data_IF_697466935110
#
_entry.id   IF_697466935110
#
_cell.length_a   1.000
_cell.length_b   1.000
_cell.length_c   1.000
_cell.angle_alpha   90.00
_cell.angle_beta   90.00
_cell.angle_gamma   90.00
#
_symmetry.space_group_name_H-M   'P 1'
#
loop_
_entity.id
_entity.type
_entity.pdbx_description
1 polymer ?
#
# COMPACT_ATOMS: atom_id res chain seq x y z
N UNK A 1 1.98 13.55 -4.00
CA UNK A 1 2.90 14.55 -3.48
C UNK A 1 3.20 15.79 -3.98
N UNK A 2 3.05 15.95 -5.69
CA UNK A 2 3.35 17.04 -6.44
C UNK A 2 2.52 18.14 -5.88
N UNK A 3 0.86 17.67 -5.79
CA UNK A 3 -0.40 18.88 -6.00
C UNK A 3 -0.49 18.98 -4.47
N UNK A 4 0.16 18.52 -3.57
CA UNK A 4 0.31 18.88 -2.11
C UNK A 4 1.61 20.03 -1.94
N UNK A 5 2.78 20.06 -2.42
CA UNK A 5 3.92 20.41 -2.71
C UNK A 5 3.51 22.05 -2.89
N UNK A 6 2.68 21.97 -4.73
CA UNK A 6 2.25 23.19 -5.20
C UNK A 6 1.21 23.59 -4.10
N UNK A 7 0.19 23.04 -3.06
CA UNK A 7 -0.44 23.88 -2.72
C UNK A 7 -0.12 24.52 -1.77
N UNK A 8 1.08 23.82 -0.90
CA UNK A 8 1.70 24.63 -0.18
C UNK A 8 2.71 26.10 -0.02
N UNK A 9 3.25 25.60 -1.18
CA UNK A 9 4.13 26.64 -2.16
C UNK A 9 2.55 28.18 -2.39
N UNK A 10 1.79 27.70 -3.13
CA UNK A 10 0.51 28.20 -3.26
C UNK A 10 0.44 29.50 -1.86
N UNK A 11 0.07 28.60 -1.21
CA UNK A 11 -0.41 29.15 0.76
C UNK A 11 0.46 29.98 0.72
N UNK A 12 2.15 29.68 0.83
CA UNK A 12 3.20 30.51 0.85
C UNK A 12 3.16 31.79 -0.02
N UNK A 13 2.54 31.81 -0.71
CA UNK A 13 2.75 32.70 -2.05
C UNK A 13 1.87 33.86 -1.60
N UNK A 14 0.39 33.31 -0.97
CA UNK A 14 -0.56 34.41 -1.08
C UNK A 14 -0.58 34.85 0.06
N UNK A 15 0.16 34.81 1.52
CA UNK A 15 0.20 35.11 2.62
C UNK A 15 1.83 35.91 3.04
N UNK A 16 2.18 36.05 1.75
CA UNK A 16 3.62 37.17 1.64
C UNK A 16 4.97 36.64 1.69
N UNK A 17 5.26 35.48 2.00
CA UNK A 17 6.39 34.67 2.58
C UNK A 17 7.00 34.23 1.61
N UNK A 18 8.60 34.06 1.83
CA UNK A 18 9.34 33.92 0.92
C UNK A 18 9.41 32.37 0.33
N UNK A 19 9.15 32.02 -1.75
CA UNK A 19 8.37 30.88 -2.07
C UNK A 19 9.59 30.29 -2.14
N UNK A 20 10.73 30.62 -2.35
CA UNK A 20 11.98 30.27 -2.61
C UNK A 20 12.51 29.49 -1.27
N UNK A 21 12.57 29.69 -0.31
CA UNK A 21 12.62 29.71 1.26
C UNK A 21 11.82 28.79 1.02
N UNK A 22 10.55 28.57 1.11
CA UNK A 22 9.76 27.45 1.56
C UNK A 22 10.14 26.21 0.59
N UNK A 23 10.59 26.42 -1.02
CA UNK A 23 11.09 25.57 -1.57
C UNK A 23 12.10 24.72 -1.16
N UNK A 24 13.07 25.59 -0.54
CA UNK A 24 14.11 24.84 0.00
C UNK A 24 14.41 24.37 1.23
N UNK A 25 12.96 25.00 2.04
CA UNK A 25 12.78 23.61 3.28
C UNK A 25 11.98 22.51 3.07
N UNK A 26 11.36 22.58 1.44
CA UNK A 26 10.48 20.99 1.42
C UNK A 26 11.62 20.18 0.74
N UNK A 27 12.49 20.50 0.52
CA UNK A 27 13.75 19.49 -0.68
C UNK A 27 13.91 18.70 0.21
N UNK A 28 14.06 18.57 1.70
CA UNK A 28 14.59 17.63 2.49
C UNK A 28 13.39 16.90 2.96
N UNK A 29 12.07 17.07 2.82
CA UNK A 29 10.78 16.74 3.13
C UNK A 29 10.86 15.08 2.40
N UNK A 30 11.17 14.01 3.51
CA UNK A 30 10.97 12.66 2.86
C UNK A 30 9.35 12.36 3.13
N UNK A 31 8.73 11.55 2.59
CA UNK A 31 7.38 10.89 3.05
C UNK A 31 7.74 9.51 4.44
N UNK A 32 6.53 10.03 4.94
CA UNK A 32 6.81 9.36 5.92
C UNK A 32 6.65 7.47 5.72
N UNK A 33 7.34 7.21 6.75
CA UNK A 33 6.95 5.34 6.67
C UNK A 33 5.25 5.42 6.51
N UNK A 34 5.18 4.16 5.54
CA UNK A 34 4.00 3.67 5.44
C UNK A 34 3.07 4.57 4.03
N UNK A 35 4.53 4.99 3.10
CA UNK A 35 3.29 6.54 2.16
C UNK A 35 4.26 6.20 0.94
N UNK A 36 4.47 5.41 0.28
CA UNK A 36 4.14 4.87 -0.87
C UNK A 36 5.79 4.35 -0.94
N UNK A 37 6.18 4.40 -0.27
CA UNK A 37 7.91 3.68 -0.17
C UNK A 37 8.11 1.95 -0.75
N UNK A 38 8.73 1.89 -1.80
CA UNK A 38 9.32 0.52 -2.35
C UNK A 38 10.48 0.15 -2.09
N UNK A 39 10.41 -1.19 -1.76
CA UNK A 39 11.27 -1.95 -1.50
C UNK A 39 11.57 -3.20 -2.43
N UNK A 40 12.47 -2.93 -2.74
CA UNK A 40 12.91 -4.82 -3.31
C UNK A 40 13.92 -5.89 -2.55
N UNK A 41 12.85 -6.61 -2.27
CA UNK A 41 13.09 -7.68 -1.05
C UNK A 41 14.05 -8.92 -1.46
N UNK A 42 14.74 -9.35 -1.11
CA UNK A 42 15.63 -10.03 -0.89
C UNK A 42 15.08 -11.64 -0.93
N UNK A 43 14.81 -12.29 -2.03
CA UNK A 43 13.81 -14.16 -1.48
C UNK A 43 14.89 -14.43 -2.16
N UNK A 44 15.34 -15.72 -1.71
CA UNK A 44 16.11 -17.01 -2.17
C UNK A 44 16.07 -17.58 -3.61
N UNK A 45 14.97 -17.49 -4.23
CA UNK A 45 14.95 -17.62 -5.91
C UNK A 45 14.48 -16.53 -6.86
N UNK A 46 14.55 -15.32 -6.54
CA UNK A 46 14.66 -14.15 -6.64
C UNK A 46 13.67 -12.77 -6.07
N UNK A 47 13.83 -11.68 -6.06
CA UNK A 47 13.22 -10.52 -5.88
C UNK A 47 11.36 -10.75 -5.89
N UNK A 48 11.19 -9.51 -4.58
CA UNK A 48 9.71 -9.55 -4.48
C UNK A 48 9.41 -7.64 -4.39
N UNK A 49 8.86 -7.17 -4.94
CA UNK A 49 8.16 -6.00 -4.74
C UNK A 49 7.89 -5.62 -3.55
N UNK A 50 7.98 -4.62 -2.83
CA UNK A 50 7.13 -4.59 -1.55
C UNK A 50 6.42 -2.92 -1.79
N UNK A 51 5.72 -2.46 -1.84
CA UNK A 51 4.78 -0.79 -1.95
C UNK A 51 4.63 -0.96 -0.42
N UNK A 52 5.13 0.21 0.17
CA UNK A 52 4.40 0.14 1.76
C UNK A 52 3.38 1.99 1.35
N UNK A 53 2.19 1.00 1.55
CA UNK A 53 1.09 2.33 2.00
C UNK A 53 0.33 2.39 3.11
N UNK A 54 0.97 1.38 4.13
CA UNK A 54 0.72 1.18 5.36
C UNK A 54 0.13 2.37 6.54
N UNK A 55 -0.21 3.20 6.50
CA UNK A 55 -0.25 4.51 6.83
C UNK A 55 -1.57 5.58 7.04
N UNK A 56 -2.26 4.99 5.88
CA UNK A 56 -3.20 6.00 5.26
C UNK A 56 -4.09 5.01 4.36
N UNK A 57 -5.11 5.27 5.11
CA UNK A 57 -6.51 4.72 4.42
C UNK A 57 -7.31 5.47 3.93
N UNK A 58 -8.63 5.38 3.22
CA UNK A 58 -9.03 5.94 2.59
C UNK A 58 -9.84 5.82 1.17
N UNK A 59 -11.25 6.24 0.85
CA UNK A 59 -10.79 5.80 -0.98
C UNK A 59 -10.84 6.12 -1.68
N UNK A 60 -10.00 7.38 -1.64
CA UNK A 60 -8.96 8.05 -2.84
C UNK A 60 -8.13 7.22 -2.95
N UNK A 61 -7.23 6.94 -2.05
CA UNK A 61 -6.00 6.25 -1.91
C UNK A 61 -6.32 4.76 -1.53
N UNK A 62 -7.07 4.58 -1.28
CA UNK A 62 -7.08 3.03 -2.06
C UNK A 62 -7.28 2.65 -3.41
N UNK A 63 -7.93 3.96 -4.19
CA UNK A 63 -7.55 3.85 -5.20
C UNK A 63 -6.55 4.27 -6.24
N UNK A 64 -5.83 5.10 -5.58
CA UNK A 64 -4.58 5.51 -6.45
C UNK A 64 -3.84 4.76 -6.08
N UNK A 65 -3.15 3.70 -4.83
CA UNK A 65 -2.41 2.19 -4.03
C UNK A 65 -2.92 1.29 -5.54
N UNK A 66 -4.25 0.84 -5.74
CA UNK A 66 -4.51 -0.34 -6.22
C UNK A 66 -3.86 0.42 -7.83
N UNK A 67 -4.27 1.68 -8.41
CA UNK A 67 -3.67 2.33 -9.64
C UNK A 67 -2.11 1.71 -9.81
N UNK A 68 -1.55 2.05 -8.76
CA UNK A 68 -0.35 1.98 -8.68
C UNK A 68 0.29 0.36 -8.59
N UNK A 69 -0.33 -0.40 -7.91
CA UNK A 69 -0.22 -2.10 -7.84
C UNK A 69 -0.25 -2.46 -9.29
N UNK A 70 -1.39 -1.81 -10.10
CA UNK A 70 -1.70 -2.37 -11.31
C UNK A 70 -0.59 -1.98 -12.18
N UNK A 71 -0.47 -0.48 -12.34
CA UNK A 71 0.97 -0.20 -13.33
C UNK A 71 2.05 -0.87 -12.94
N UNK A 72 2.46 -1.22 -11.60
CA UNK A 72 3.84 -1.97 -11.15
C UNK A 72 4.00 -3.25 -12.39
N UNK A 73 4.85 -3.61 -12.51
CA UNK A 73 5.77 -4.38 -13.26
C UNK A 73 5.89 -5.79 -12.64
N UNK A 74 5.48 -6.74 -12.78
CA UNK A 74 5.36 -8.21 -12.42
C UNK A 74 6.89 -8.90 -12.78
N UNK A 75 7.44 -9.26 -12.16
CA UNK A 75 9.39 -10.03 -12.81
C UNK A 75 8.58 -11.46 -13.27
N UNK A 76 9.05 -12.19 -13.49
CA UNK A 76 9.00 -13.74 -14.66
C UNK A 76 7.11 -13.62 -14.32
N UNK A 77 7.27 -15.11 -13.44
CA UNK A 77 6.01 -15.61 -12.98
C UNK A 77 5.21 -14.83 -11.62
N UNK A 78 6.12 -14.05 -11.68
CA UNK A 78 5.46 -13.02 -10.10
C UNK A 78 3.45 -12.84 -10.22
N UNK A 79 3.06 -12.06 -9.41
CA UNK A 79 1.70 -12.21 -9.62
C UNK A 79 1.62 -10.41 -8.43
N UNK A 80 0.40 -9.85 -9.02
CA UNK A 80 -0.14 -8.57 -7.75
C UNK A 80 -0.89 -9.05 -7.12
N UNK A 81 -0.34 -9.16 -5.74
CA UNK A 81 -0.82 -9.05 -4.34
C UNK A 81 -1.42 -7.87 -3.92
N UNK A 82 -2.98 -7.82 -3.48
CA UNK A 82 -3.69 -6.57 -2.97
C UNK A 82 -3.28 -7.02 -0.81
N UNK A 83 -2.29 -6.81 -0.15
CA UNK A 83 -3.07 -6.77 1.27
C UNK A 83 -3.65 -5.45 2.18
N UNK A 84 -4.95 -5.71 1.94
CA UNK A 84 -6.04 -4.18 2.38
C UNK A 84 -6.24 -4.76 3.97
N UNK A 85 -6.10 -3.74 5.01
CA UNK A 85 -7.02 -3.38 6.12
C UNK A 85 -7.63 -2.36 5.77
N UNK A 86 -8.91 -2.13 7.39
CA UNK A 86 -9.77 -1.19 7.45
C UNK A 86 -9.40 0.19 7.31
N UNK A 87 -10.07 0.56 6.40
CA UNK A 87 -10.18 2.32 6.39
C UNK A 87 -10.83 2.88 7.89
N UNK A 88 -10.20 3.34 8.48
CA UNK A 88 -11.03 4.05 9.85
C UNK A 88 -11.60 5.26 9.57
N UNK A 89 -12.61 6.17 10.16
CA UNK A 89 -13.42 6.73 10.68
C UNK A 89 -14.37 7.19 9.39
N UNK A 90 -15.07 6.36 8.44
CA UNK A 90 -16.07 5.95 8.00
C UNK A 90 -17.38 6.00 8.57
N UNK A 91 -17.71 5.73 9.64
CA UNK A 91 -19.49 5.95 10.19
C UNK A 91 -19.61 4.84 10.10
N UNK A 92 -21.03 5.29 9.32
CA UNK A 92 -22.17 4.36 9.07
C UNK A 92 -21.98 3.81 7.72
N UNK A 93 -20.78 4.46 6.59
CA UNK A 93 -20.49 3.67 5.21
C UNK A 93 -19.67 3.27 5.10
N UNK A 94 -19.02 2.66 6.20
CA UNK A 94 -17.54 1.60 6.26
C UNK A 94 -17.61 0.09 5.50
N UNK A 95 -18.97 -0.79 5.98
CA UNK A 95 -19.34 -1.92 5.26
C UNK A 95 -19.31 -1.34 3.71
N UNK A 96 -20.05 -0.36 3.08
CA UNK A 96 -20.76 -0.17 2.10
C UNK A 96 -18.96 0.42 1.15
N UNK A 97 -18.61 1.23 1.84
CA UNK A 97 -16.73 1.87 1.53
C UNK A 97 -16.09 0.66 1.35
N UNK A 98 -15.70 -0.35 1.94
CA UNK A 98 -14.93 -1.47 2.10
C UNK A 98 -15.20 -2.45 0.67
N UNK A 99 -16.68 -2.50 0.64
CA UNK A 99 -17.51 -3.61 -0.35
C UNK A 99 -17.16 -2.66 -1.29
N UNK A 100 -17.48 -1.64 -2.18
CA UNK A 100 -16.81 -1.06 -3.38
C UNK A 100 -15.32 -1.47 -3.33
N UNK A 101 -14.69 -1.45 -2.73
CA UNK A 101 -13.02 -2.18 -3.60
C UNK A 101 -13.28 -2.87 -4.00
N UNK A 102 -14.24 -3.99 -3.93
CA UNK A 102 -14.45 -4.95 -4.84
C UNK A 102 -14.22 -4.66 -6.89
N UNK A 103 -14.93 -3.71 -6.93
CA UNK A 103 -14.74 -3.19 -8.35
C UNK A 103 -13.53 -2.75 -8.62
N UNK A 104 -12.67 -1.99 -7.74
CA UNK A 104 -11.37 -1.48 -8.33
C UNK A 104 -10.33 -2.91 -8.06
N UNK A 105 -10.49 -4.04 -7.37
CA UNK A 105 -10.00 -5.22 -7.65
C UNK A 105 -10.35 -5.70 -8.91
N UNK A 106 -11.55 -6.01 -9.15
CA UNK A 106 -11.80 -6.48 -10.42
C UNK A 106 -11.30 -5.86 -11.74
N UNK A 107 -11.58 -4.72 -11.31
CA UNK A 107 -10.61 -3.71 -12.82
C UNK A 107 -9.59 -3.56 -12.81
N UNK A 108 -8.17 -4.55 -12.35
CA UNK A 108 -7.20 -4.94 -11.79
C UNK A 108 -6.53 -6.21 -12.35
N UNK A 109 -5.50 -6.60 -12.74
CA UNK A 109 -4.54 -7.32 -13.04
C UNK A 109 -4.29 -8.24 -11.31
N UNK A 110 -4.79 -7.67 -10.46
CA UNK A 110 -4.83 -8.45 -8.91
C UNK A 110 -5.54 -9.77 -8.87
N UNK A 111 -5.19 -10.83 -9.09
CA UNK A 111 -5.42 -12.02 -8.55
C UNK A 111 -5.12 -12.75 -7.35
N UNK A 112 -5.15 -11.87 -6.71
CA UNK A 112 -4.41 -12.28 -5.15
C UNK A 112 -4.48 -11.27 -3.90
N UNK A 113 -5.78 -11.38 -3.07
CA UNK A 113 -5.46 -10.65 -2.23
C UNK A 113 -5.73 -10.76 -0.57
N UNK A 114 -5.60 -10.47 0.24
CA UNK A 114 -5.23 -10.53 1.48
C UNK A 114 -6.10 -9.37 2.40
N UNK A 115 -6.91 -9.85 3.23
CA UNK A 115 -7.74 -9.12 3.66
C UNK A 115 -7.59 -9.03 5.38
N UNK A 116 -7.78 -8.36 6.20
CA UNK A 116 -7.64 -8.35 7.41
C UNK A 116 -8.36 -6.91 7.88
N UNK A 117 -9.00 -7.61 9.30
CA UNK A 117 -10.11 -6.60 10.22
C UNK A 117 -11.47 -6.37 9.91
N UNK A 118 -12.50 -6.37 10.89
CA UNK A 118 -13.72 -7.17 11.00
C UNK A 118 -14.46 -5.85 9.53
N UNK A 119 -14.16 -5.03 9.14
CA UNK A 119 -14.43 -4.16 8.32
C UNK A 119 -14.60 -4.79 6.25
N UNK A 120 -13.24 -4.90 6.40
CA UNK A 120 -12.57 -6.02 5.59
C UNK A 120 -13.77 -7.02 4.87
N UNK A 121 -14.33 -7.78 5.91
CA UNK A 121 -15.53 -8.87 6.05
C UNK A 121 -16.28 -8.52 4.91
N UNK A 122 -17.07 -7.62 4.38
CA UNK A 122 -17.64 -7.10 3.51
C UNK A 122 -17.41 -6.94 2.61
N UNK A 123 -16.04 -6.64 1.98
CA UNK A 123 -15.28 -6.95 1.10
C UNK A 123 -14.72 -8.50 0.84
N UNK A 124 -14.21 -9.10 1.64
CA UNK A 124 -14.31 -10.38 1.85
C UNK A 124 -15.96 -11.83 1.26
N UNK A 125 -16.63 -10.67 1.45
CA UNK A 125 -18.03 -11.40 1.38
C UNK A 125 -18.92 -11.67 -0.30
N UNK A 126 -17.81 -10.41 -0.79
CA UNK A 126 -18.53 -9.95 -2.32
C UNK A 126 -17.38 -10.08 -3.31
N UNK A 127 -15.92 -10.38 -3.01
CA UNK A 127 -15.02 -10.65 -4.08
C UNK A 127 -15.36 -11.96 -4.65
N UNK A 128 -15.26 -12.02 -5.89
CA UNK A 128 -15.71 -13.31 -7.11
C UNK A 128 -14.85 -14.03 -7.22
N UNK A 129 -15.16 -15.84 -7.40
CA UNK A 129 -14.17 -16.77 -6.80
C UNK A 129 -12.64 -16.83 -7.52
N UNK A 130 -12.63 -15.99 -8.95
CA UNK A 130 -11.58 -16.08 -9.34
C UNK A 130 -10.61 -14.84 -8.63
N UNK A 131 -10.89 -14.18 -7.76
CA UNK A 131 -10.24 -13.70 -6.59
C UNK A 131 -9.56 -14.34 -5.71
N UNK A 132 -8.59 -14.92 -5.54
CA UNK A 132 -7.53 -15.72 -4.46
C UNK A 132 -7.61 -14.70 -2.89
N UNK A 133 -8.66 -14.69 -2.58
CA UNK A 133 -9.09 -14.33 -1.35
C UNK A 133 -8.94 -14.70 -0.04
N UNK A 134 -8.25 -14.33 1.37
CA UNK A 134 -7.64 -14.59 1.88
C UNK A 134 -8.28 -13.76 3.19
N UNK A 135 -8.99 -13.98 3.70
CA UNK A 135 -9.57 -13.02 5.19
C UNK A 135 -8.93 -13.61 6.26
N UNK A 136 -8.83 -12.71 7.15
CA UNK A 136 -8.71 -12.77 8.72
C UNK A 136 -9.02 -11.58 9.48
N UNK A 137 -9.19 -11.87 10.89
CA UNK A 137 -9.40 -10.60 11.60
C UNK A 137 -8.66 -9.87 12.36
N UNK A 138 -7.48 -10.32 11.82
CA UNK A 138 -6.58 -8.74 12.25
C UNK A 138 -5.15 -9.47 11.43
N UNK A 139 -4.64 -8.15 11.54
CA UNK A 139 -2.99 -8.64 10.87
C UNK A 139 -1.99 -9.31 11.83
N UNK A 140 -2.21 -9.84 12.58
CA UNK A 140 -1.38 -10.35 13.75
C UNK A 140 -1.69 -12.35 12.69
N UNK A 141 -2.93 -12.41 12.35
CA UNK A 141 -3.65 -13.26 12.15
C UNK A 141 -2.77 -13.97 10.09
N UNK A 142 -2.79 -12.48 10.27
CA UNK A 142 -2.67 -12.78 8.38
C UNK A 142 -1.41 -12.87 8.17
N UNK A 143 -0.33 -12.44 9.11
CA UNK A 143 0.98 -12.43 8.95
C UNK A 143 1.44 -13.59 8.65
N UNK A 144 1.34 -15.02 9.08
CA UNK A 144 1.63 -16.16 9.04
C UNK A 144 1.36 -16.60 7.57
N UNK A 145 0.33 -16.25 7.29
CA UNK A 145 -0.23 -16.60 5.83
C UNK A 145 0.65 -16.32 4.88
N UNK A 146 0.58 -14.70 5.35
CA UNK A 146 1.38 -13.49 4.25
C UNK A 146 2.67 -14.61 3.62
N UNK A 147 3.67 -14.49 4.96
CA UNK A 147 4.86 -14.84 4.52
C UNK A 147 5.18 -15.35 4.06
N UNK A 148 3.92 -16.85 4.07
CA UNK A 148 4.40 -18.43 3.66
C UNK A 148 3.77 -17.94 1.99
N UNK A 149 2.84 -17.23 1.54
CA UNK A 149 2.37 -17.05 0.57
C UNK A 149 3.03 -16.72 -0.78
N UNK A 150 3.87 -15.50 -0.24
CA UNK A 150 5.17 -14.92 -1.53
C UNK A 150 5.77 -15.83 -1.91
N UNK A 151 5.89 -15.19 -3.43
CA UNK A 151 6.76 -16.15 -3.92
C UNK A 151 7.45 -15.15 -5.05
N UNK A 152 8.53 -15.84 -5.70
CA UNK A 152 9.78 -14.70 -6.62
C UNK A 152 9.11 -13.95 -7.70
N UNK A 153 9.10 -13.19 -7.31
CA UNK A 153 8.58 -12.18 -8.61
C UNK A 153 7.74 -11.63 -8.33
N UNK A 154 6.72 -11.64 -7.27
CA UNK A 154 5.85 -10.86 -6.59
C UNK A 154 5.90 -9.17 -6.18
N UNK A 155 4.60 -8.85 -7.01
CA UNK A 155 4.62 -7.25 -6.22
C UNK A 155 3.78 -7.01 -5.10
N UNK A 156 3.51 -7.16 -3.92
CA UNK A 156 3.00 -6.93 -3.27
C UNK A 156 2.61 -5.44 -2.30
N UNK A 157 1.45 -4.94 -2.27
CA UNK A 157 0.92 -3.59 -2.10
C UNK A 157 0.42 -3.85 -0.58
N UNK A 158 0.63 -2.92 0.45
CA UNK A 158 -0.16 -3.03 2.11
C UNK A 158 -0.67 -1.64 2.05
N UNK A 159 -1.50 -1.88 2.57
CA UNK A 159 -2.31 -0.46 2.95
C UNK A 159 -3.78 -0.62 3.65
N UNK A 160 -3.62 0.13 4.47
CA UNK A 160 -4.21 0.36 5.64
C UNK A 160 -3.97 1.50 6.05
N UNK A 161 -5.22 2.09 7.22
CA UNK A 161 -5.33 3.22 8.24
C UNK A 161 -4.25 2.98 9.39
N UNK A 162 -3.46 3.28 9.79
CA UNK A 162 -2.39 3.82 10.46
C UNK A 162 -2.85 2.48 12.01
N UNK A 163 -3.55 2.71 12.41
CA UNK A 163 -4.19 2.35 13.31
C UNK A 163 -4.38 0.77 13.36
N UNK A 164 -4.82 0.23 12.31
CA UNK A 164 -5.08 -1.38 12.32
C UNK A 164 -3.51 -2.25 12.11
N UNK A 165 -2.26 -1.26 11.89
CA UNK A 165 -1.09 -1.82 12.22
C UNK A 165 -0.33 -2.75 11.42
N UNK A 166 -0.42 -2.54 10.09
CA UNK A 166 -0.01 -3.21 9.02
C UNK A 166 1.52 -3.00 8.52
N UNK A 167 2.02 -1.70 9.36
CA UNK A 167 3.33 -1.34 9.45
C UNK A 167 4.30 -2.80 9.88
N UNK A 168 3.50 -3.59 11.01
CA UNK A 168 4.25 -4.73 11.66
C UNK A 168 3.97 -5.91 10.18
N UNK A 169 3.28 -5.40 9.29
CA UNK A 169 2.97 -6.99 8.37
C UNK A 169 4.44 -6.27 7.13
N UNK A 170 4.76 -5.23 7.14
CA UNK A 170 5.92 -4.21 6.62
C UNK A 170 7.35 -4.72 6.96
N UNK A 171 7.01 -4.77 8.23
CA UNK A 171 8.54 -4.92 9.67
C UNK A 171 9.31 -6.53 9.15
N UNK A 172 7.73 -7.24 9.74
CA UNK A 172 7.75 -8.90 9.22
C UNK A 172 8.55 -9.33 7.86
N UNK A 173 8.12 -8.60 6.83
CA UNK A 173 8.11 -8.77 5.19
C UNK A 173 9.68 -8.43 5.36
N UNK A 174 10.00 -6.93 5.71
CA UNK A 174 11.42 -6.85 5.04
C UNK A 174 12.68 -7.65 6.36
N UNK A 175 12.38 -8.26 7.63
CA UNK A 175 12.64 -8.95 8.66
C UNK A 175 12.96 -10.14 7.56
N UNK A 176 12.28 -10.89 7.36
CA UNK A 176 11.73 -11.94 6.77
C UNK A 176 12.96 -12.26 5.48
N UNK A 177 12.53 -10.98 4.06
CA UNK A 177 12.96 -10.42 3.16
C UNK A 177 13.95 -9.62 3.25
N UNK A 178 15.02 -9.30 3.74
CA UNK A 178 16.07 -8.12 3.52
C UNK A 178 16.19 -7.42 2.74
N UNK A 179 15.65 -5.69 3.02
CA UNK A 179 15.48 -5.18 1.30
C UNK A 179 17.14 -4.64 0.96
N UNK A 180 17.15 -5.03 -0.40
CA UNK A 180 18.36 -4.41 -0.95
C UNK A 180 18.74 -3.19 -0.77
N UNK A 181 19.77 -2.96 -0.29
CA UNK A 181 20.38 -1.60 -0.22
C UNK A 181 20.09 -0.95 -1.36
N UNK A 182 19.16 -0.15 -1.64
CA UNK A 182 19.06 1.44 -3.20
C UNK A 182 20.50 1.67 -2.62
N UNK A 183 21.41 1.50 -3.93
CA UNK A 183 22.73 2.14 -4.33
C UNK A 183 21.99 3.03 -5.16
N UNK A 184 21.98 4.24 -4.39
CA UNK A 184 21.36 5.48 -4.81
C UNK A 184 22.21 5.91 -6.02
N UNK A 185 21.55 5.32 -7.58
CA UNK A 185 22.63 5.74 -8.85
C UNK A 185 22.13 5.54 -9.65
N UNK A 186 21.07 6.22 -10.42
CA UNK A 186 20.31 6.68 -11.45
C UNK A 186 20.51 8.28 -11.85
N UNK A 187 21.44 8.67 -11.90
CA UNK A 187 21.68 9.49 -13.63
C UNK A 187 20.83 10.62 -13.37
#
# INVERSE_FOLDING_TARGET
MVQNVLAVLGAAHLVGADVARAALALADLSAERGRGKRHVLRHPKGPITLIDESYNANPASMNAAMALLNATPVSGEGRRIAVLGDMLELGDHSAKLHAALADLIVGTDTRTVFLAGPEMRALADILPDEIETEYRAGAEDLKLVLLSALKPGDVVMIKSSKGIGFSKLVDALLSKFPAVATTAKQT
#
